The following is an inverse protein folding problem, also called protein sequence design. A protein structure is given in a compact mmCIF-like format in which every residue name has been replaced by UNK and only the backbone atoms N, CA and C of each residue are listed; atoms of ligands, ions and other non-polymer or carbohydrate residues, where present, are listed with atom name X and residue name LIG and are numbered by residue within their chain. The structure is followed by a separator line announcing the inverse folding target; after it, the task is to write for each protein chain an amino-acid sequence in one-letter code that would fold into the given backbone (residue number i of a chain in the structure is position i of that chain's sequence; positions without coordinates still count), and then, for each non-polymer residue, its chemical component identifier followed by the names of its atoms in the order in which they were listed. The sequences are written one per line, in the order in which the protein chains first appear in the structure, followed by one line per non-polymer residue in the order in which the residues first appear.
data_IF_577606626471
#
_entry.id   IF_577606626471
#
_cell.length_a   1.000
_cell.length_b   1.000
_cell.length_c   1.000
_cell.angle_alpha   90.00
_cell.angle_beta   90.00
_cell.angle_gamma   90.00
#
_symmetry.space_group_name_H-M   'P 1'
#
loop_
_entity.id
_entity.type
_entity.pdbx_description
1 polymer ?
#
# COMPACT_ATOMS: atom_id res chain seq x y z
N UNK A 1 22.50 77.62 13.08
CA UNK A 1 21.64 76.86 13.78
C UNK A 1 22.06 75.40 14.14
N UNK A 2 21.79 75.12 15.54
CA UNK A 2 22.17 74.53 16.41
C UNK A 2 21.22 74.14 17.61
N UNK A 3 20.13 73.15 17.46
CA UNK A 3 18.78 73.31 18.21
C UNK A 3 19.62 72.10 19.48
N UNK A 4 19.76 72.22 20.48
CA UNK A 4 19.55 71.73 21.65
C UNK A 4 18.27 71.15 22.34
N UNK A 5 18.71 69.69 22.52
CA UNK A 5 17.50 69.27 23.23
C UNK A 5 17.59 69.27 24.67
N UNK A 6 17.07 69.57 25.17
CA UNK A 6 16.83 69.76 27.18
C UNK A 6 16.92 68.50 27.73
N UNK A 7 17.39 68.04 28.79
CA UNK A 7 16.81 66.61 29.62
C UNK A 7 15.79 67.48 30.93
N UNK A 8 15.21 66.77 30.98
CA UNK A 8 14.35 66.89 32.58
C UNK A 8 14.34 64.79 32.96
N UNK A 9 14.38 64.31 34.02
CA UNK A 9 14.44 63.64 34.95
C UNK A 9 13.57 64.03 35.75
N UNK A 10 13.00 62.65 36.01
CA UNK A 10 12.48 61.90 37.64
C UNK A 10 11.31 61.56 37.83
N UNK A 11 11.25 60.08 38.51
CA UNK A 11 10.68 59.39 39.39
C UNK A 11 9.14 58.66 39.32
N UNK A 12 9.07 57.38 38.87
CA UNK A 12 8.56 56.32 40.31
C UNK A 12 7.24 55.91 40.07
N UNK A 13 6.75 54.71 39.96
CA UNK A 13 6.53 54.34 41.05
C UNK A 13 5.92 52.66 39.93
N UNK A 14 5.94 51.70 41.16
CA UNK A 14 5.28 50.42 40.47
C UNK A 14 4.13 50.01 40.98
N UNK A 15 3.63 49.16 40.47
CA UNK A 15 2.39 48.62 40.35
C UNK A 15 1.70 48.51 39.04
N UNK A 16 0.78 47.45 38.11
CA UNK A 16 0.63 46.04 38.73
C UNK A 16 1.00 44.72 38.01
N UNK A 17 1.09 43.57 38.67
CA UNK A 17 0.78 42.44 37.80
C UNK A 17 0.31 41.56 36.63
N UNK A 18 0.46 40.76 35.70
CA UNK A 18 -0.20 39.74 35.31
C UNK A 18 -1.00 39.95 34.85
N UNK A 19 -1.17 40.25 33.10
CA UNK A 19 -2.14 39.62 32.24
C UNK A 19 -1.24 39.24 30.77
N UNK A 20 -0.52 38.77 31.13
CA UNK A 20 -0.27 37.60 30.17
C UNK A 20 -1.32 36.65 29.42
N UNK A 21 -2.57 36.64 28.59
CA UNK A 21 -3.08 35.62 28.21
C UNK A 21 -2.45 34.72 27.41
N UNK A 22 -2.76 33.35 28.29
CA UNK A 22 -2.09 31.81 27.85
C UNK A 22 -3.52 31.98 26.58
N UNK A 23 -2.74 32.04 25.09
CA UNK A 23 -3.52 31.50 24.24
C UNK A 23 -3.11 29.76 24.38
N UNK A 24 -4.98 29.26 24.57
CA UNK A 24 -5.22 28.25 24.55
C UNK A 24 -4.97 27.77 23.42
N UNK A 25 -3.89 27.20 22.56
CA UNK A 25 -3.86 26.71 21.17
C UNK A 25 -4.47 25.36 21.63
N UNK A 26 -6.15 24.83 21.47
CA UNK A 26 -6.54 23.68 21.34
C UNK A 26 -5.75 22.47 20.59
N UNK A 27 -5.13 21.72 21.35
CA UNK A 27 -4.29 20.36 20.88
C UNK A 27 -4.94 20.33 19.36
N UNK A 28 -4.98 20.90 18.08
CA UNK A 28 -5.46 19.98 16.84
C UNK A 28 -5.11 18.58 17.02
N UNK A 29 -6.78 17.76 16.78
CA UNK A 29 -6.22 16.37 17.58
C UNK A 29 -5.82 15.67 16.15
N UNK A 30 -4.48 15.44 15.94
CA UNK A 30 -3.56 15.49 14.81
C UNK A 30 -3.46 13.69 14.35
N UNK A 31 -4.75 13.44 13.47
CA UNK A 31 -4.62 12.09 12.77
C UNK A 31 -4.12 12.10 11.94
N UNK A 32 -3.24 11.20 11.96
CA UNK A 32 -2.19 10.52 10.55
C UNK A 32 -2.95 10.27 9.63
N UNK A 33 -2.92 10.75 8.47
CA UNK A 33 -3.60 10.60 7.02
C UNK A 33 -3.23 9.25 6.05
N UNK A 34 -2.33 8.57 7.13
CA UNK A 34 -1.98 6.83 6.46
C UNK A 34 -1.95 5.96 7.25
N UNK A 35 -2.20 4.67 7.34
CA UNK A 35 -2.66 3.89 7.93
C UNK A 35 -1.09 2.80 7.57
N UNK A 36 -1.17 1.32 8.31
CA UNK A 36 0.03 0.23 8.58
C UNK A 36 -0.21 0.00 7.68
N UNK A 37 -1.02 -0.26 6.24
CA UNK A 37 -1.09 -1.02 4.69
C UNK A 37 -0.82 0.31 4.43
N UNK A 38 -0.46 1.47 4.29
CA UNK A 38 -0.28 2.29 3.18
C UNK A 38 1.29 2.81 3.47
N UNK A 39 1.95 2.26 4.91
CA UNK A 39 3.31 2.49 4.72
C UNK A 39 3.98 0.90 4.46
N UNK A 40 3.23 0.26 4.50
CA UNK A 40 3.82 -0.97 4.18
C UNK A 40 3.67 -1.84 2.58
N UNK A 41 2.37 -1.16 2.00
CA UNK A 41 3.15 -1.56 0.80
C UNK A 41 3.92 -0.14 -0.37
N UNK A 42 3.72 1.03 0.35
CA UNK A 42 4.39 2.18 -0.43
C UNK A 42 6.18 2.43 -0.18
N UNK A 43 6.44 1.21 0.86
CA UNK A 43 7.87 0.97 0.89
C UNK A 43 8.66 -0.14 0.35
N UNK A 44 9.44 -0.52 0.16
CA UNK A 44 10.32 -1.31 -0.65
C UNK A 44 10.70 -2.56 0.74
N UNK A 45 11.07 -3.91 0.41
CA UNK A 45 10.50 -5.00 1.82
C UNK A 45 12.00 -4.61 3.01
N UNK A 46 13.62 -4.21 1.88
CA UNK A 46 14.64 -4.35 2.42
C UNK A 46 14.18 -3.16 3.68
N UNK A 47 13.85 -1.95 3.14
CA UNK A 47 13.47 -0.71 4.22
C UNK A 47 12.35 -1.33 4.46
N UNK A 48 11.03 -1.74 4.85
CA UNK A 48 9.82 -1.93 5.82
C UNK A 48 10.76 -3.01 6.78
N UNK A 49 11.39 -4.06 6.61
CA UNK A 49 12.18 -4.97 7.37
C UNK A 49 13.20 -4.05 8.34
N UNK A 50 13.84 -3.41 7.50
CA UNK A 50 14.49 -2.99 8.95
C UNK A 50 14.11 -1.88 9.82
N UNK A 51 13.01 -1.00 9.37
CA UNK A 51 12.10 -0.39 9.83
C UNK A 51 11.67 -1.18 11.30
N UNK A 52 10.65 -1.93 10.36
CA UNK A 52 10.26 -3.16 11.29
C UNK A 52 11.42 -3.13 12.77
N UNK A 53 12.18 -3.46 12.77
CA UNK A 53 13.00 -4.39 13.58
C UNK A 53 13.47 -3.00 14.29
N UNK A 54 13.92 -1.63 13.95
CA UNK A 54 14.15 -0.66 14.65
C UNK A 54 12.50 -0.41 15.55
N UNK A 55 11.58 -0.52 15.05
CA UNK A 55 10.27 -0.30 15.81
C UNK A 55 10.13 -1.27 17.04
N UNK A 56 9.73 -2.47 16.57
CA UNK A 56 10.03 -3.48 17.49
C UNK A 56 11.05 -3.41 18.79
N UNK A 57 12.33 -2.99 18.52
CA UNK A 57 13.50 -3.23 18.95
C UNK A 57 13.24 -1.82 19.86
N UNK A 58 12.37 -0.85 20.11
CA UNK A 58 11.88 0.31 20.63
C UNK A 58 12.90 1.11 20.23
N UNK A 59 13.61 1.14 19.36
CA UNK A 59 15.03 2.55 19.50
C UNK A 59 14.19 3.56 18.69
N UNK A 60 12.87 3.66 18.31
CA UNK A 60 12.05 5.01 18.55
C UNK A 60 12.36 5.73 19.59
N UNK A 61 12.26 6.97 19.88
CA UNK A 61 12.45 7.49 21.84
C UNK A 61 12.20 9.01 21.30
N UNK A 62 11.74 9.61 22.19
CA UNK A 62 11.61 11.36 21.96
C UNK A 62 10.65 11.54 21.12
N UNK A 63 9.52 11.12 21.15
CA UNK A 63 8.46 11.23 19.90
C UNK A 63 7.39 12.41 20.38
N UNK A 64 7.97 13.52 19.27
CA UNK A 64 7.30 14.63 19.59
C UNK A 64 6.24 15.05 18.80
N UNK A 65 5.14 15.49 18.73
CA UNK A 65 3.96 15.88 17.58
C UNK A 65 4.23 17.80 17.48
N UNK A 66 4.63 18.00 16.27
CA UNK A 66 4.61 19.72 15.89
C UNK A 66 4.20 19.64 15.12
N UNK A 67 3.42 21.06 14.60
CA UNK A 67 2.85 21.53 13.20
C UNK A 67 2.64 20.54 12.23
N UNK A 68 2.18 19.35 12.74
CA UNK A 68 1.62 18.46 11.21
C UNK A 68 2.83 17.77 10.86
N UNK A 69 3.50 17.53 11.71
CA UNK A 69 4.67 16.47 11.97
C UNK A 69 5.26 15.71 13.25
N UNK A 70 5.07 14.27 13.10
CA UNK A 70 5.64 13.54 14.19
C UNK A 70 7.55 13.56 14.28
N UNK A 71 8.37 14.18 15.40
CA UNK A 71 9.89 14.06 15.30
C UNK A 71 10.01 13.23 16.32
N UNK A 72 11.15 12.74 16.27
CA UNK A 72 11.81 11.71 17.43
C UNK A 72 13.23 11.28 16.63
N UNK A 73 13.89 10.42 17.54
CA UNK A 73 15.31 10.24 17.96
C UNK A 73 14.96 8.86 17.43
N UNK A 74 15.46 8.16 16.89
CA UNK A 74 15.45 6.80 16.10
C UNK A 74 16.96 6.06 15.82
N UNK A 75 17.38 5.34 16.66
CA UNK A 75 19.04 4.70 17.32
C UNK A 75 18.84 3.50 16.16
N UNK A 76 19.77 3.83 15.04
CA UNK A 76 20.44 3.17 14.25
C UNK A 76 21.53 2.70 14.82
N UNK A 77 22.80 2.86 13.70
CA UNK A 77 24.47 2.53 13.70
C UNK A 77 24.78 4.09 14.89
N UNK A 78 23.89 5.06 15.01
CA UNK A 78 23.96 6.13 15.72
C UNK A 78 22.51 6.75 16.09
N UNK A 79 21.97 7.74 17.01
CA UNK A 79 21.10 8.39 17.22
C UNK A 79 21.24 9.66 15.87
N UNK A 80 20.05 8.84 15.31
CA UNK A 80 19.09 9.90 14.01
C UNK A 80 18.34 10.88 14.52
N UNK A 81 18.05 12.09 14.06
CA UNK A 81 16.83 13.15 14.19
C UNK A 81 16.01 12.70 12.61
N UNK A 82 14.66 12.41 13.55
CA UNK A 82 13.82 12.10 11.99
C UNK A 82 12.57 12.50 12.21
N UNK A 83 11.86 13.48 11.31
CA UNK A 83 10.82 13.97 11.30
C UNK A 83 9.80 13.46 10.16
N UNK A 84 8.70 13.17 10.21
CA UNK A 84 7.76 12.71 9.07
C UNK A 84 6.38 12.88 9.65
N UNK A 85 5.97 13.86 8.16
CA UNK A 85 4.12 14.81 8.30
C UNK A 85 3.48 13.24 8.56
N UNK A 86 2.69 13.84 8.80
CA UNK A 86 1.19 13.23 9.42
C UNK A 86 0.28 13.44 8.03
N UNK A 87 0.75 14.35 7.09
CA UNK A 87 0.26 13.77 5.93
C UNK A 87 0.64 12.95 5.08
N UNK A 88 1.37 12.74 5.04
CA UNK A 88 2.14 11.40 4.19
C UNK A 88 3.65 11.27 4.64
N UNK A 89 3.93 9.82 5.16
CA UNK A 89 5.21 9.60 5.43
C UNK A 89 6.28 9.64 4.93
N UNK A 90 5.86 9.60 3.26
CA UNK A 90 7.45 9.50 2.28
C UNK A 90 7.75 11.64 2.57
N UNK A 91 6.93 12.48 3.25
CA UNK A 91 7.40 13.71 3.46
C UNK A 91 7.88 13.93 4.28
N UNK A 92 9.78 13.74 4.84
CA UNK A 92 10.02 14.10 6.14
C UNK A 92 11.65 14.32 5.62
N UNK A 93 12.22 14.35 7.05
CA UNK A 93 13.50 14.60 7.21
C UNK A 93 14.12 13.41 7.73
N UNK A 94 15.54 12.97 7.75
CA UNK A 94 16.17 12.21 8.68
C UNK A 94 17.99 12.56 8.57
N UNK A 95 18.64 12.86 9.34
CA UNK A 95 19.59 13.23 9.55
C UNK A 95 20.76 11.74 9.65
N UNK A 96 20.43 10.49 9.07
CA UNK A 96 20.96 9.58 8.15
C UNK A 96 21.58 10.26 6.41
N UNK A 97 22.55 9.14 6.41
CA UNK A 97 22.85 9.65 4.99
C UNK A 97 21.45 9.36 3.36
N UNK A 98 20.76 8.59 3.77
CA UNK A 98 19.69 8.28 3.27
C UNK A 98 18.49 9.41 3.47
N UNK A 99 18.40 9.87 4.09
CA UNK A 99 17.15 11.27 4.73
C UNK A 99 18.24 12.34 4.15
N UNK A 100 19.43 12.42 4.09
CA UNK A 100 19.80 13.67 3.63
C UNK A 100 20.15 14.33 2.36
N UNK A 101 19.73 13.00 1.97
CA UNK A 101 19.59 12.93 -0.06
C UNK A 101 18.27 12.87 -0.14
N UNK A 102 17.34 13.22 0.75
CA UNK A 102 15.48 13.23 0.04
C UNK A 102 15.25 12.05 -0.11
N UNK A 103 15.74 10.80 0.69
CA UNK A 103 15.46 9.87 0.13
C UNK A 103 14.92 8.89 1.53
N UNK A 104 13.49 8.23 1.25
CA UNK A 104 13.09 7.26 2.62
C UNK A 104 13.44 6.75 2.91
N UNK A 105 14.11 6.36 4.42
CA UNK A 105 14.72 5.56 5.04
C UNK A 105 14.61 4.81 5.89
N UNK A 106 15.03 3.89 6.80
CA UNK A 106 14.08 2.65 7.74
C UNK A 106 13.70 3.29 8.56
N UNK A 107 14.34 5.03 8.83
CA UNK A 107 14.36 5.88 10.43
C UNK A 107 13.30 6.05 10.48
N UNK A 108 13.06 6.90 9.21
CA UNK A 108 11.54 7.56 8.79
C UNK A 108 10.68 6.15 8.75
N UNK A 109 10.29 5.38 8.11
CA UNK A 109 9.08 4.30 7.79
C UNK A 109 9.00 3.70 9.75
N UNK A 110 9.88 3.67 10.26
CA UNK A 110 9.84 3.21 11.68
C UNK A 110 9.39 4.57 12.56
N UNK A 111 9.60 5.87 12.24
CA UNK A 111 8.65 6.71 13.08
C UNK A 111 7.39 6.98 12.64
N UNK A 112 7.13 6.63 11.50
CA UNK A 112 5.68 6.30 10.81
C UNK A 112 4.89 5.10 11.62
N UNK A 113 5.98 4.42 11.42
CA UNK A 113 4.98 2.96 12.11
C UNK A 113 4.93 3.49 13.80
N UNK A 114 5.51 4.32 14.33
CA UNK A 114 5.06 4.64 15.83
C UNK A 114 4.16 5.24 15.78
N UNK A 115 3.73 6.51 15.05
CA UNK A 115 2.92 7.69 14.58
C UNK A 115 1.62 6.71 14.52
N UNK A 116 1.28 6.10 13.87
CA UNK A 116 0.22 5.08 13.36
C UNK A 116 -0.55 4.11 14.26
N UNK A 117 1.12 3.25 14.95
CA UNK A 117 0.44 2.01 15.79
C UNK A 117 0.49 2.80 17.76
N UNK A 118 0.83 3.98 17.74
CA UNK A 118 0.77 4.22 19.10
C UNK A 118 2.06 3.34 20.21
N UNK A 119 2.89 2.81 19.62
CA UNK A 119 4.08 2.23 20.12
C UNK A 119 3.89 1.02 20.38
N UNK A 120 2.46 0.30 19.54
CA UNK A 120 1.99 -0.85 20.45
C UNK A 120 2.82 -1.94 19.54
N UNK A 121 3.01 -2.74 19.52
CA UNK A 121 3.61 -4.56 19.05
C UNK A 121 2.54 -4.43 17.61
N UNK A 122 3.82 -4.82 16.29
CA UNK A 122 2.93 -5.25 14.98
C UNK A 122 2.68 -7.12 15.29
N UNK A 123 1.57 -7.00 14.50
CA UNK A 123 0.97 -8.70 14.73
C UNK A 123 2.05 -9.37 13.33
N UNK A 124 2.50 -10.40 13.31
CA UNK A 124 3.30 -11.18 12.56
C UNK A 124 3.03 -11.15 10.83
N UNK A 125 1.72 -11.04 10.78
CA UNK A 125 1.12 -10.67 9.54
C UNK A 125 1.12 -9.55 8.84
N UNK A 126 1.37 -8.47 9.43
CA UNK A 126 1.51 -6.98 9.36
C UNK A 126 3.40 -6.61 9.38
N UNK A 127 4.55 -7.34 10.02
CA UNK A 127 5.59 -7.41 9.45
C UNK A 127 6.20 -7.57 8.41
N UNK A 128 4.82 -8.79 8.04
CA UNK A 128 5.51 -9.35 6.48
C UNK A 128 5.54 -8.24 4.98
N UNK A 129 6.49 -8.07 4.01
CA UNK A 129 5.97 -7.16 3.45
C UNK A 129 5.76 -7.79 2.14
N UNK A 130 4.85 -7.55 0.99
CA UNK A 130 5.03 -8.05 -0.15
C UNK A 130 4.38 -9.48 0.29
N UNK A 131 3.23 -9.67 0.38
CA UNK A 131 2.16 -10.99 0.18
C UNK A 131 2.34 -11.35 -1.27
N UNK A 132 3.03 -12.80 -1.11
CA UNK A 132 2.82 -13.45 -2.07
C UNK A 132 1.29 -13.75 -1.99
N UNK A 133 0.58 -13.99 -3.42
CA UNK A 133 -1.17 -14.37 -3.28
C UNK A 133 -1.14 -15.81 -3.08
N UNK A 134 -1.93 -15.50 -1.45
CA UNK A 134 -2.52 -16.74 -1.53
C UNK A 134 -4.07 -17.10 -0.95
N UNK A 135 -4.27 -18.48 -1.41
CA UNK A 135 -5.40 -18.60 -1.18
C UNK A 135 -6.32 -18.95 0.16
N UNK A 136 -6.91 -18.41 0.26
CA UNK A 136 -7.71 -18.20 1.49
C UNK A 136 -8.63 -19.88 1.99
N UNK A 137 -8.36 -20.55 1.24
CA UNK A 137 -9.26 -21.51 1.53
C UNK A 137 -10.88 -21.55 1.88
N UNK A 138 -11.19 -20.39 2.15
CA UNK A 138 -12.75 -20.24 2.51
C UNK A 138 -13.27 -20.52 2.24
N UNK A 139 -14.75 -20.62 1.66
CA UNK A 139 -15.49 -21.09 0.71
C UNK A 139 -17.41 -20.57 0.99
N UNK A 140 -17.46 -20.00 2.17
CA UNK A 140 -18.57 -19.08 1.85
C UNK A 140 -18.49 -18.05 1.05
N UNK A 141 -19.82 -17.81 0.62
CA UNK A 141 -19.87 -16.62 -0.30
C UNK A 141 -19.64 -15.18 0.82
N UNK A 142 -19.24 -14.17 -0.53
CA UNK A 142 -19.41 -13.04 0.41
C UNK A 142 -20.75 -12.21 0.43
N UNK A 143 -20.74 -11.19 1.66
CA UNK A 143 -22.01 -10.85 1.36
C UNK A 143 -22.08 -9.66 0.38
N UNK A 144 -23.35 -8.85 0.23
CA UNK A 144 -23.52 -7.87 -1.04
C UNK A 144 -22.16 -6.86 -0.22
N UNK A 145 -22.27 -6.56 0.84
CA UNK A 145 -21.23 -5.33 1.73
C UNK A 145 -19.78 -5.82 1.36
N UNK A 146 -19.80 -7.28 1.36
CA UNK A 146 -17.55 -7.50 1.16
C UNK A 146 -17.65 -7.77 0.22
N UNK A 147 -18.02 -8.17 -0.92
CA UNK A 147 -18.30 -7.89 -2.59
C UNK A 147 -18.15 -6.33 -3.25
N UNK A 148 -19.16 -5.06 -2.33
CA UNK A 148 -18.98 -3.88 -2.60
C UNK A 148 -17.74 -3.34 -2.75
N UNK A 149 -17.29 -3.71 -0.93
CA UNK A 149 -15.76 -3.44 -0.46
C UNK A 149 -14.90 -3.94 -1.00
N UNK A 150 -14.36 -5.30 -1.61
CA UNK A 150 -13.63 -5.82 -2.31
C UNK A 150 -13.52 -4.83 -3.50
N UNK A 151 -14.30 -4.99 -4.38
CA UNK A 151 -14.43 -4.48 -5.84
C UNK A 151 -13.93 -2.40 -5.42
N UNK A 152 -14.04 -2.21 -4.76
CA UNK A 152 -13.93 -0.58 -4.32
C UNK A 152 -12.62 -0.98 -4.27
N UNK A 153 -12.17 -1.87 -3.01
CA UNK A 153 -10.31 -1.93 -2.54
C UNK A 153 -10.11 -2.46 -4.32
N UNK A 154 -10.19 -3.18 -4.68
CA UNK A 154 -8.92 -3.46 -5.97
C UNK A 154 -9.18 -2.39 -6.84
N UNK A 155 -10.25 -1.61 -7.18
CA UNK A 155 -10.49 -0.10 -7.40
C UNK A 155 -9.55 1.00 -7.17
N UNK A 156 -9.23 0.82 -5.89
CA UNK A 156 -8.64 1.96 -5.30
C UNK A 156 -7.28 1.64 -5.35
N UNK A 157 -6.76 0.03 -5.23
CA UNK A 157 -5.11 -0.12 -6.04
C UNK A 157 -4.90 -0.39 -6.81
N UNK A 158 -6.18 -0.80 -7.99
CA UNK A 158 -5.70 -0.53 -10.07
C UNK A 158 -5.36 1.34 -9.72
N UNK A 159 -5.46 2.33 -9.16
CA UNK A 159 -5.26 3.44 -9.80
C UNK A 159 -3.57 3.57 -9.59
N UNK A 160 -2.89 2.73 -8.85
CA UNK A 160 -1.87 2.65 -8.92
C UNK A 160 -1.08 2.08 -10.10
N UNK A 161 -1.74 0.99 -10.87
CA UNK A 161 -0.93 0.54 -11.63
C UNK A 161 -1.66 1.24 -12.92
N UNK A 162 -0.43 2.08 -13.41
CA UNK A 162 -0.87 3.56 -14.14
C UNK A 162 0.61 3.58 -14.99
N UNK A 163 0.04 3.75 -16.79
CA UNK A 163 1.42 4.15 -17.52
C UNK A 163 2.32 4.52 -17.24
N UNK A 164 3.42 4.35 -18.06
CA UNK A 164 4.75 5.35 -17.91
C UNK A 164 4.68 6.57 -19.26
N UNK A 165 4.94 7.47 -18.38
CA UNK A 165 5.09 8.59 -19.97
C UNK A 165 5.99 9.32 -18.93
N UNK A 166 6.87 9.33 -18.26
CA UNK A 166 7.81 10.63 -17.56
C UNK A 166 9.22 10.29 -18.33
N UNK A 167 9.72 11.12 -17.97
CA UNK A 167 11.44 11.13 -18.44
C UNK A 167 12.04 9.85 -17.40
N UNK A 168 13.51 9.04 -17.93
CA UNK A 168 13.77 7.95 -17.50
C UNK A 168 14.07 8.50 -15.88
N UNK A 169 14.79 9.34 -15.33
CA UNK A 169 14.66 9.76 -13.68
C UNK A 169 13.55 9.29 -12.98
N UNK A 170 12.51 9.13 -13.50
CA UNK A 170 10.95 9.10 -12.73
C UNK A 170 10.68 7.89 -13.27
N UNK A 171 11.24 6.86 -13.95
CA UNK A 171 10.96 5.20 -14.03
C UNK A 171 10.91 4.66 -12.33
N UNK A 172 11.59 4.41 -11.87
CA UNK A 172 11.87 3.83 -10.86
C UNK A 172 10.71 4.29 -9.59
N UNK A 173 10.19 5.35 -9.66
CA UNK A 173 9.20 5.79 -8.77
C UNK A 173 7.87 5.61 -9.33
N UNK A 174 8.01 5.27 -10.87
CA UNK A 174 6.82 4.97 -11.34
C UNK A 174 6.40 3.36 -11.13
N UNK A 175 7.65 2.69 -10.95
CA UNK A 175 7.87 1.01 -10.56
C UNK A 175 7.37 0.86 -9.42
N UNK A 176 7.87 2.07 -8.11
CA UNK A 176 7.69 1.21 -6.86
C UNK A 176 5.79 1.85 -7.05
N UNK A 177 5.28 2.98 -7.66
CA UNK A 177 3.94 2.96 -7.64
C UNK A 177 3.27 1.54 -8.13
N UNK A 178 3.36 1.07 -9.37
CA UNK A 178 3.19 -0.41 -9.99
C UNK A 178 3.46 -1.26 -8.65
N UNK A 179 4.83 -1.27 -7.89
CA UNK A 179 4.85 -2.70 -6.64
C UNK A 179 3.66 -2.16 -5.44
N UNK A 180 3.38 -0.91 -5.76
CA UNK A 180 2.49 -0.73 -3.85
C UNK A 180 1.19 -1.43 -4.77
N UNK A 181 0.41 -0.80 -5.98
CA UNK A 181 -0.71 -1.21 -6.17
C UNK A 181 -0.64 -2.94 -6.53
N UNK A 182 -0.01 -3.48 -6.56
CA UNK A 182 0.55 -5.09 -6.75
C UNK A 182 0.65 -5.93 -5.72
N UNK A 183 1.10 -5.05 -4.94
CA UNK A 183 0.72 -5.51 -3.03
C UNK A 183 -0.42 -4.80 -2.60
N UNK A 184 -1.17 -4.02 -2.64
CA UNK A 184 -2.52 -3.98 -1.99
C UNK A 184 -3.50 -5.07 -2.89
N UNK A 185 -3.20 -5.05 -4.22
CA UNK A 185 -3.87 -6.32 -4.99
C UNK A 185 -3.85 -7.47 -4.18
N UNK A 186 -2.72 -8.02 -3.62
CA UNK A 186 -2.41 -9.41 -3.45
C UNK A 186 -3.16 -9.27 -1.95
N UNK A 187 -2.77 -8.39 -0.97
CA UNK A 187 -3.44 -8.42 0.24
C UNK A 187 -5.27 -8.78 -0.14
N UNK A 188 -5.56 -8.27 -0.83
CA UNK A 188 -6.93 -8.30 -1.40
C UNK A 188 -7.59 -9.16 -1.55
N UNK A 189 -6.74 -9.96 -2.94
CA UNK A 189 -7.53 -11.00 -3.39
C UNK A 189 -7.03 -12.40 -2.53
N UNK A 190 -6.07 -12.36 -1.92
CA UNK A 190 -5.52 -13.42 -1.04
C UNK A 190 -6.67 -13.91 0.49
N UNK A 191 -7.01 -12.59 0.79
CA UNK A 191 -8.56 -12.69 1.80
C UNK A 191 -9.52 -13.23 1.05
N UNK A 192 -9.98 -13.30 -0.59
CA UNK A 192 -10.64 -13.79 -1.33
C UNK A 192 -11.46 -15.22 -0.88
N UNK A 193 -12.30 -14.96 -0.71
CA UNK A 193 -13.11 -16.80 -0.35
C UNK A 193 -13.35 -17.48 -2.03
N UNK A 194 -13.29 -18.80 -2.12
CA UNK A 194 -13.05 -20.47 -3.14
C UNK A 194 -14.66 -19.96 -3.65
N UNK A 195 -15.55 -19.21 -4.37
CA UNK A 195 -16.32 -19.53 -5.08
C UNK A 195 -16.35 -19.13 -6.02
N UNK A 196 -17.43 -19.16 -6.87
CA UNK A 196 -17.59 -18.63 -8.82
C UNK A 196 -18.00 -17.05 -8.74
N UNK A 197 -18.26 -16.45 -7.04
CA UNK A 197 -18.56 -14.92 -6.99
C UNK A 197 -16.96 -14.38 -6.92
N UNK A 198 -16.28 -14.71 -6.52
CA UNK A 198 -14.96 -14.45 -5.82
C UNK A 198 -13.76 -14.81 -7.14
N UNK A 199 -13.98 -15.79 -7.86
CA UNK A 199 -13.56 -16.91 -9.03
C UNK A 199 -13.75 -15.00 -10.65
N UNK A 200 -14.52 -15.16 -10.67
CA UNK A 200 -15.40 -13.83 -11.66
C UNK A 200 -15.35 -12.66 -11.15
N UNK A 201 -14.59 -12.67 -10.01
CA UNK A 201 -13.79 -11.07 -9.75
C UNK A 201 -12.51 -11.07 -9.95
N UNK A 202 -11.74 -12.18 -10.06
CA UNK A 202 -10.31 -12.54 -10.34
C UNK A 202 -10.32 -12.33 -11.77
N UNK A 203 -10.67 -13.21 -12.34
CA UNK A 203 -10.99 -13.25 -14.13
C UNK A 203 -11.12 -11.71 -14.23
N UNK A 204 -12.10 -10.95 -14.12
CA UNK A 204 -12.03 -9.63 -14.29
C UNK A 204 -10.92 -8.43 -14.08
N UNK A 205 -10.58 -8.97 -12.80
CA UNK A 205 -9.39 -8.10 -12.51
C UNK A 205 -8.03 -8.33 -13.50
N UNK A 206 -7.64 -10.03 -14.02
CA UNK A 206 -6.80 -10.02 -15.10
C UNK A 206 -6.91 -9.48 -16.21
N UNK A 207 -8.44 -9.65 -16.81
CA UNK A 207 -8.77 -8.61 -18.29
C UNK A 207 -8.59 -7.33 -18.24
N UNK A 208 -8.67 -6.73 -16.76
CA UNK A 208 -8.11 -5.25 -16.77
C UNK A 208 -7.34 -4.87 -16.90
N UNK A 209 -5.68 -5.97 -16.30
CA UNK A 209 -4.90 -5.73 -16.43
C UNK A 209 -4.52 -6.10 -17.57
N UNK A 210 -4.60 -7.10 -18.28
CA UNK A 210 -4.18 -7.48 -19.72
C UNK A 210 -4.57 -6.02 -20.35
N UNK A 211 -5.96 -5.80 -20.16
CA UNK A 211 -5.34 -4.29 -21.35
C UNK A 211 -4.88 -3.25 -20.72
N UNK A 212 -4.32 -3.07 -19.32
CA UNK A 212 -3.38 -2.02 -19.13
C UNK A 212 -2.04 -2.27 -19.46
N UNK A 213 -1.48 -3.64 -19.74
CA UNK A 213 -0.44 -3.41 -20.69
C UNK A 213 -0.26 -4.04 -21.71
N UNK A 214 -1.83 -3.81 -22.23
CA UNK A 214 -1.77 -3.95 -23.89
C UNK A 214 -1.62 -2.99 -24.49
N UNK A 215 -2.22 -2.21 -23.78
CA UNK A 215 -2.92 -0.72 -25.00
C UNK A 215 -2.99 0.38 -23.82
N UNK A 216 -2.85 0.14 -22.37
CA UNK A 216 -2.69 0.77 -21.53
C UNK A 216 -1.49 1.51 -21.30
N UNK A 217 -0.42 1.66 -21.58
CA UNK A 217 0.90 1.88 -21.59
C UNK A 217 1.73 1.54 -20.49
N UNK A 218 1.62 0.57 -19.82
CA UNK A 218 2.20 -0.03 -18.30
C UNK A 218 3.66 -0.25 -18.78
N UNK A 219 4.53 0.14 -18.17
CA UNK A 219 5.73 -0.28 -18.43
C UNK A 219 5.96 -1.76 -17.37
N UNK A 220 6.05 -2.46 -17.62
CA UNK A 220 6.12 -4.21 -16.70
C UNK A 220 7.46 -4.57 -17.30
N UNK A 221 8.15 -3.78 -17.40
CA UNK A 221 10.03 -4.45 -17.92
C UNK A 221 10.77 -5.44 -16.44
N UNK A 222 10.07 -4.90 -15.66
CA UNK A 222 10.21 -5.68 -13.90
C UNK A 222 9.83 -6.56 -13.63
N UNK A 223 8.26 -7.06 -14.53
CA UNK A 223 7.73 -8.03 -14.76
C UNK A 223 6.62 -7.87 -13.01
N UNK A 224 6.23 -6.79 -12.33
CA UNK A 224 5.88 -6.61 -10.97
C UNK A 224 4.57 -7.08 -11.42
N UNK A 225 3.52 -6.61 -12.56
CA UNK A 225 2.45 -6.60 -13.15
C UNK A 225 1.67 -7.83 -13.47
N UNK A 226 2.91 -8.93 -14.57
CA UNK A 226 2.74 -9.93 -14.98
C UNK A 226 3.49 -11.29 -14.26
N UNK A 227 4.06 -10.99 -13.38
CA UNK A 227 4.57 -11.53 -12.08
C UNK A 227 3.13 -11.57 -11.24
N UNK A 228 2.38 -10.38 -10.68
CA UNK A 228 1.35 -10.55 -9.96
C UNK A 228 0.00 -11.34 -10.60
N UNK A 229 -0.50 -11.23 -12.12
CA UNK A 229 -1.24 -11.63 -12.87
C UNK A 229 -0.72 -13.50 -12.52
N UNK A 230 0.29 -13.81 -13.10
CA UNK A 230 0.55 -15.25 -12.93
C UNK A 230 0.46 -15.84 -11.45
N UNK A 231 0.52 -15.58 -10.33
CA UNK A 231 0.11 -15.44 -8.76
C UNK A 231 -1.43 -15.87 -8.91
N UNK A 232 -1.81 -14.81 -9.70
CA UNK A 232 -3.84 -14.96 -9.90
C UNK A 232 -4.16 -15.95 -10.87
N UNK A 233 -3.76 -16.62 -11.39
CA UNK A 233 -4.03 -17.44 -12.29
C UNK A 233 -3.91 -18.94 -11.28
N UNK A 234 -2.63 -19.03 -10.86
CA UNK A 234 -1.99 -20.12 -10.14
C UNK A 234 -3.00 -20.45 -8.77
N UNK A 235 -3.68 -19.20 -8.58
CA UNK A 235 -4.93 -19.05 -7.22
C UNK A 235 -6.05 -19.37 -7.86
N UNK A 236 -6.40 -19.29 -9.05
CA UNK A 236 -7.70 -19.52 -9.72
C UNK A 236 -7.38 -20.97 -10.05
N UNK A 237 -6.64 -21.18 -10.51
CA UNK A 237 -6.45 -23.25 -11.06
C UNK A 237 -6.51 -24.09 -9.18
N UNK A 238 -6.07 -23.33 -8.20
CA UNK A 238 -6.60 -24.09 -6.62
C UNK A 238 -7.46 -23.90 -6.41
N UNK A 239 -8.03 -22.70 -6.96
CA UNK A 239 -9.84 -22.81 -6.44
C UNK A 239 -10.40 -23.78 -7.43
N UNK A 240 -10.10 -24.27 -8.34
CA UNK A 240 -11.16 -25.08 -9.65
C UNK A 240 -10.79 -26.65 -8.18
N UNK A 241 -9.88 -26.62 -7.75
CA UNK A 241 -9.39 -28.12 -7.53
C UNK A 241 -10.07 -27.90 -5.77
N UNK A 242 -10.49 -27.06 -5.10
CA UNK A 242 -11.42 -26.90 -4.17
C UNK A 242 -12.91 -27.05 -4.54
N UNK A 243 -13.10 -26.14 -5.32
CA UNK A 243 -14.61 -25.54 -5.54
C UNK A 243 -14.66 -25.79 -7.19
N UNK A 244 -14.61 -26.90 -7.96
CA UNK A 244 -15.03 -27.02 -9.11
C UNK A 244 -16.00 -26.30 -9.98
N UNK A 245 -17.10 -26.38 -9.48
CA UNK A 245 -18.38 -24.66 -10.21
C UNK A 245 -17.46 -23.72 -10.42
N UNK A 246 -15.98 -23.37 -9.76
CA UNK A 246 -15.57 -22.03 -10.29
C UNK A 246 -14.91 -22.20 -11.77
N UNK A 247 -14.95 -23.64 -12.63
CA UNK A 247 -14.84 -23.22 -13.78
C UNK A 247 -15.59 -22.43 -15.09
N UNK A 248 -16.59 -22.75 -14.17
CA UNK A 248 -17.88 -21.95 -14.75
C UNK A 248 -17.09 -20.17 -15.49
N UNK A 249 -16.66 -19.87 -14.51
CA UNK A 249 -16.09 -18.42 -14.85
C UNK A 249 -15.02 -18.22 -15.74
N UNK A 250 -14.41 -19.04 -16.38
CA UNK A 250 -13.34 -19.22 -17.58
C UNK A 250 -13.90 -19.10 -18.78
N UNK A 251 -15.28 -19.75 -18.69
CA UNK A 251 -16.19 -18.78 -20.22
C UNK A 251 -16.06 -17.91 -20.56
N UNK A 252 -15.47 -16.81 -19.56
CA UNK A 252 -15.81 -15.51 -20.28
C UNK A 252 -14.01 -15.15 -20.94
N UNK A 253 -13.16 -15.75 -20.72
CA UNK A 253 -11.84 -16.26 -21.56
C UNK A 253 -11.73 -16.76 -22.93
N UNK A 254 -13.21 -17.34 -22.95
CA UNK A 254 -13.07 -18.20 -24.30
C UNK A 254 -12.81 -17.13 -25.45
N UNK A 255 -12.16 -17.05 -26.66
CA UNK A 255 -12.49 -16.48 -27.87
C UNK A 255 -11.69 -15.09 -27.52
N UNK A 256 -11.38 -14.48 -26.46
CA UNK A 256 -10.72 -12.93 -26.68
C UNK A 256 -9.41 -12.83 -27.18
N UNK A 257 -9.00 -13.60 -27.61
CA UNK A 257 -7.48 -13.47 -28.54
C UNK A 257 -6.56 -13.88 -27.44
N UNK A 258 -5.69 -13.77 -28.08
CA UNK A 258 -3.84 -13.65 -27.61
C UNK A 258 -3.88 -12.71 -26.16
N UNK A 259 -3.81 -13.10 -25.32
CA UNK A 259 -3.58 -11.71 -24.05
C UNK A 259 -1.77 -11.70 -24.08
N UNK A 260 -1.45 -10.43 -22.54
CA UNK A 260 -0.39 -10.56 -22.71
C UNK A 260 0.17 -11.78 -21.74
N UNK A 261 1.45 -12.39 -22.67
CA UNK A 261 2.24 -13.36 -21.87
C UNK A 261 1.07 -14.71 -21.89
N UNK A 262 0.37 -14.74 -22.71
CA UNK A 262 -0.72 -15.99 -22.21
C UNK A 262 -1.12 -16.27 -21.51
N UNK A 263 -1.29 -15.43 -20.36
CA UNK A 263 -1.82 -16.31 -18.72
C UNK A 263 -2.68 -16.84 -19.05
N UNK A 264 -3.94 -16.51 -19.92
CA UNK A 264 -5.22 -17.13 -20.27
C UNK A 264 -5.11 -18.41 -20.45
N UNK A 265 -4.08 -19.32 -20.83
CA UNK A 265 -4.22 -20.55 -21.34
C UNK A 265 -4.54 -21.66 -20.73
N UNK A 266 -3.75 -21.90 -19.21
CA UNK A 266 -3.92 -22.72 -18.43
C UNK A 266 -5.31 -23.14 -17.76
N UNK A 267 -6.20 -21.57 -17.45
CA UNK A 267 -7.55 -21.46 -17.40
C UNK A 267 -8.58 -21.93 -18.34
N UNK A 268 -8.53 -22.12 -19.74
CA UNK A 268 -9.21 -21.92 -21.41
C UNK A 268 -8.70 -23.35 -21.21
N UNK A 269 -7.56 -24.08 -21.04
CA UNK A 269 -7.80 -25.56 -21.11
C UNK A 269 -8.78 -26.12 -19.96
N UNK A 270 -8.42 -25.74 -19.02
CA UNK A 270 -9.41 -26.12 -17.59
C UNK A 270 -10.65 -26.65 -18.02
N UNK A 271 -11.34 -25.26 -18.49
CA UNK A 271 -12.70 -25.03 -19.07
C UNK A 271 -13.03 -26.46 -20.29
N UNK A 272 -11.97 -26.22 -21.46
CA UNK A 272 -12.19 -26.86 -22.67
C UNK A 272 -11.81 -28.63 -22.13
N UNK A 273 -11.53 -28.89 -21.36
CA UNK A 273 -10.99 -30.25 -20.61
C UNK A 273 -12.55 -30.78 -20.05
N UNK A 274 -13.03 -29.71 -19.14
CA UNK A 274 -15.00 -29.81 -18.68
C UNK A 274 -15.46 -29.98 -19.55
N UNK A 275 -15.62 -29.26 -20.44
CA UNK A 275 -16.65 -29.04 -21.66
C UNK A 275 -16.66 -30.50 -22.60
N UNK A 276 -15.02 -31.22 -22.40
CA UNK A 276 -15.23 -32.44 -23.73
C UNK A 276 -15.72 -33.64 -22.67
N UNK A 277 -15.24 -33.86 -21.36
CA UNK A 277 -16.08 -34.56 -20.31
C UNK A 277 -17.48 -34.71 -20.37
N UNK A 278 -18.17 -33.36 -20.36
CA UNK A 278 -19.75 -33.21 -20.52
C UNK A 278 -20.55 -33.65 -21.32
N UNK A 279 -19.29 -33.39 -22.79
CA UNK A 279 -20.04 -33.63 -23.66
C UNK A 279 -19.61 -35.44 -24.35
N UNK A 280 -18.97 -36.41 -24.21
CA UNK A 280 -18.45 -37.60 -23.84
C UNK A 280 -19.81 -38.08 -22.88
N UNK A 281 -19.89 -37.56 -21.85
CA UNK A 281 -20.95 -38.47 -20.68
C UNK A 281 -22.44 -38.49 -21.39
N UNK A 282 -22.44 -37.48 -22.23
CA UNK A 282 -24.00 -37.11 -23.38
C UNK A 282 -23.98 -38.14 -24.17
N UNK A 283 -22.71 -38.57 -24.98
CA UNK A 283 -22.97 -39.77 -25.98
C UNK A 283 -22.96 -41.08 -25.03
N UNK A 284 -21.88 -41.47 -24.23
CA UNK A 284 -21.93 -42.76 -24.06
C UNK A 284 -23.58 -43.37 -22.75
N UNK A 285 -24.25 -41.95 -22.95
CA UNK A 285 -25.58 -42.62 -22.47
C UNK A 285 -26.70 -42.56 -23.04
N UNK A 286 -26.14 -42.38 -24.18
CA UNK A 286 -27.61 -42.75 -25.94
C UNK A 286 -26.96 -44.22 -26.64
#
# INVERSE_FOLDING_TARGET
MICKFKNANKNSKNRDSDHFSKINVDPINMHVNYDLNKIKFATDEATFTRAVGLYEGGKVAEVETLGGYYSAVVKGTEPYRVSVSARSFKQGHCTCYLGQKDTLCKHMVALALHAVMDGKPLNEKDKQVGRKVECSKRCEPLSEEELMLAKMHITAAMKHVKPYRGPSRTWFANQDSLQEGCNMLSAIVSDLPVNKQSAEILVKLLLRLDRKLRVGGVDDSNGIVGGFMTQVVEMLEEYVRINPGCIDTFKLLVGIGITCFQWEEPLVRIWDEKTAAEYNEKIGKK
#
